data_IF_895993418598
#
_entry.id   IF_895993418598
#
_cell.length_a   1.000
_cell.length_b   1.000
_cell.length_c   1.000
_cell.angle_alpha   90.00
_cell.angle_beta   90.00
_cell.angle_gamma   90.00
#
_symmetry.space_group_name_H-M   'P 1'
#
loop_
_entity.id
_entity.type
_entity.pdbx_description
1 polymer ?
#
# COMPACT_ATOMS: atom_id res chain seq x y z
N UNK A 1 18.38 54.86 -60.41
CA UNK A 1 19.61 55.84 -59.64
C UNK A 1 19.36 55.57 -58.12
N UNK A 2 20.03 55.48 -57.65
CA UNK A 2 20.66 55.01 -55.83
C UNK A 2 19.63 54.23 -55.48
N UNK A 3 20.34 52.94 -54.83
CA UNK A 3 20.27 52.73 -53.25
C UNK A 3 21.34 53.29 -52.59
N UNK A 4 21.82 52.90 -51.44
CA UNK A 4 21.92 52.08 -50.86
C UNK A 4 21.76 51.80 -49.60
N UNK A 5 21.99 51.01 -48.45
CA UNK A 5 22.46 49.85 -47.95
C UNK A 5 22.41 50.49 -46.08
N UNK A 6 22.13 49.96 -45.06
CA UNK A 6 22.63 49.56 -43.72
C UNK A 6 21.95 49.66 -42.45
N UNK A 7 22.18 48.20 -41.85
CA UNK A 7 21.85 48.54 -40.44
C UNK A 7 21.87 46.89 -39.97
N UNK A 8 22.87 46.36 -39.31
CA UNK A 8 23.06 45.02 -38.84
C UNK A 8 22.75 44.80 -37.65
N UNK A 9 22.47 43.53 -36.95
CA UNK A 9 22.97 43.10 -35.32
C UNK A 9 21.71 42.06 -35.33
N UNK A 10 22.47 41.01 -35.46
CA UNK A 10 22.73 39.80 -34.78
C UNK A 10 22.63 39.63 -33.35
N UNK A 11 21.88 39.19 -32.87
CA UNK A 11 22.24 38.09 -31.41
C UNK A 11 21.68 37.20 -30.99
N UNK A 12 21.45 35.80 -31.22
CA UNK A 12 21.11 34.32 -30.25
C UNK A 12 21.18 34.76 -29.29
N UNK A 13 20.05 34.30 -28.01
CA UNK A 13 20.07 33.58 -26.79
C UNK A 13 18.90 33.26 -26.00
N UNK A 14 18.42 32.68 -26.24
CA UNK A 14 18.28 31.20 -25.47
C UNK A 14 18.21 32.19 -23.95
N UNK A 15 16.88 31.90 -23.16
CA UNK A 15 16.86 32.05 -21.85
C UNK A 15 15.89 30.68 -21.46
N UNK A 16 16.78 29.14 -20.99
CA UNK A 16 15.73 28.61 -20.71
C UNK A 16 15.32 28.29 -19.32
N UNK A 17 14.36 28.60 -18.96
CA UNK A 17 13.62 28.43 -17.26
C UNK A 17 12.65 28.26 -16.79
N UNK A 18 11.41 27.52 -16.79
CA UNK A 18 12.54 26.06 -16.36
C UNK A 18 10.85 25.04 -16.93
N UNK A 19 11.28 24.05 -17.53
CA UNK A 19 10.62 22.85 -18.02
C UNK A 19 10.48 22.49 -15.95
N UNK A 20 9.40 22.95 -15.41
CA UNK A 20 9.31 22.00 -14.11
C UNK A 20 9.40 20.21 -14.93
N UNK A 21 10.33 19.83 -14.48
CA UNK A 21 10.62 18.34 -14.40
C UNK A 21 9.88 18.28 -12.82
N UNK A 22 8.27 18.52 -12.90
CA UNK A 22 7.61 17.43 -11.91
C UNK A 22 8.41 16.28 -12.18
N UNK A 23 8.80 16.01 -11.12
CA UNK A 23 9.74 14.74 -10.96
C UNK A 23 8.32 13.78 -11.19
N UNK A 24 8.56 12.66 -11.91
CA UNK A 24 7.23 11.74 -12.34
C UNK A 24 6.74 11.57 -10.70
N UNK A 25 5.34 12.14 -10.66
CA UNK A 25 4.62 11.86 -9.60
C UNK A 25 4.57 10.36 -9.88
N UNK A 26 4.98 9.59 -8.64
CA UNK A 26 5.63 8.06 -8.41
C UNK A 26 4.26 7.37 -9.00
N UNK A 27 4.50 6.98 -10.58
CA UNK A 27 3.47 6.18 -11.22
C UNK A 27 2.55 6.05 -10.19
N UNK A 28 1.50 6.38 -9.85
CA UNK A 28 0.56 6.36 -8.41
C UNK A 28 0.28 4.73 -8.36
N UNK A 29 1.38 4.58 -6.98
CA UNK A 29 1.92 2.94 -6.94
C UNK A 29 1.34 2.34 -6.89
N UNK A 30 1.45 1.37 -7.79
CA UNK A 30 0.01 0.21 -8.20
C UNK A 30 -0.01 -0.64 -7.28
N UNK A 31 0.24 -0.79 -6.07
CA UNK A 31 0.14 -1.07 -4.64
C UNK A 31 -1.03 -1.10 -4.04
N UNK A 32 -1.71 -2.16 -3.62
CA UNK A 32 -3.32 -2.35 -2.78
C UNK A 32 -2.87 -2.91 -1.76
N UNK A 33 -3.32 -3.00 -1.00
CA UNK A 33 -3.02 -3.43 0.84
C UNK A 33 -4.63 -3.42 0.86
N UNK A 34 -4.72 -5.10 1.58
CA UNK A 34 -5.61 -5.39 2.55
C UNK A 34 -5.48 -6.19 3.85
N UNK A 35 -6.69 -5.90 4.48
CA UNK A 35 -6.44 -6.45 5.53
C UNK A 35 -7.60 -7.57 5.82
N UNK A 36 -6.62 -8.34 6.41
CA UNK A 36 -7.11 -10.39 6.49
C UNK A 36 -8.17 -10.59 7.76
N UNK A 37 -8.95 -10.91 7.80
CA UNK A 37 -9.77 -10.75 8.62
C UNK A 37 -10.43 -12.36 8.85
N UNK A 38 -10.80 -12.68 9.68
CA UNK A 38 -11.59 -13.56 10.34
C UNK A 38 -12.87 -13.82 11.56
N UNK A 39 -13.47 -14.73 11.70
CA UNK A 39 -14.32 -14.82 12.50
C UNK A 39 -14.04 -14.64 14.22
N UNK A 40 -14.77 -13.25 14.51
CA UNK A 40 -14.61 -13.23 15.96
C UNK A 40 -15.91 -14.00 16.73
N UNK A 41 -15.92 -15.06 17.40
CA UNK A 41 -16.69 -15.97 17.67
C UNK A 41 -17.97 -14.84 18.58
N UNK A 42 -17.55 -13.80 19.79
CA UNK A 42 -18.16 -12.81 20.67
C UNK A 42 -19.17 -12.02 19.44
N UNK A 43 -18.33 -11.51 18.66
CA UNK A 43 -19.31 -10.55 17.63
C UNK A 43 -20.18 -11.06 16.34
N UNK A 44 -19.82 -12.32 15.94
CA UNK A 44 -20.70 -13.33 15.51
C UNK A 44 -20.05 -12.64 13.77
N UNK A 45 -19.18 -12.27 13.30
CA UNK A 45 -18.60 -11.47 12.53
C UNK A 45 -17.00 -11.65 12.16
N UNK A 46 -16.79 -11.70 10.75
CA UNK A 46 -15.24 -12.02 10.33
C UNK A 46 -14.81 -10.35 10.94
N UNK A 47 -14.06 -9.91 11.84
CA UNK A 47 -14.02 -8.38 11.71
C UNK A 47 -12.41 -8.92 12.66
N UNK A 48 -11.91 -9.69 13.00
CA UNK A 48 -10.17 -10.20 14.25
C UNK A 48 -9.47 -9.74 12.56
N UNK A 49 -8.41 -8.97 12.67
CA UNK A 49 -7.72 -8.89 11.83
C UNK A 49 -6.40 -10.02 12.42
N UNK A 50 -5.58 -10.78 11.34
CA UNK A 50 -5.11 -11.69 11.51
C UNK A 50 -3.32 -11.69 11.25
N UNK A 51 -3.73 -10.56 9.36
CA UNK A 51 -2.46 -9.95 8.26
C UNK A 51 -2.68 -8.87 7.71
N UNK A 52 -1.75 -8.33 6.85
CA UNK A 52 -1.82 -7.24 6.21
C UNK A 52 -1.64 -7.65 4.82
N UNK A 53 -1.83 -8.05 3.90
CA UNK A 53 -1.73 -8.44 2.49
C UNK A 53 -1.41 -7.18 1.68
N UNK A 54 -0.24 -7.18 1.20
CA UNK A 54 0.03 -6.33 -0.10
C UNK A 54 0.18 -6.98 -1.41
N UNK A 55 -0.05 -6.42 -2.74
CA UNK A 55 0.30 -6.94 -3.60
C UNK A 55 0.71 -5.73 -4.94
N UNK A 56 1.86 -5.62 -6.01
CA UNK A 56 2.41 -4.68 -6.51
C UNK A 56 2.20 -5.34 -7.41
N UNK A 57 1.39 -4.33 -8.68
CA UNK A 57 0.64 -5.35 -10.16
C UNK A 57 1.87 -4.47 -11.14
N UNK A 58 2.47 -3.95 -10.92
CA UNK A 58 3.57 -3.01 -11.75
C UNK A 58 4.79 -4.20 -12.12
N UNK A 59 4.59 -5.44 -11.53
CA UNK A 59 5.70 -6.42 -11.52
C UNK A 59 4.67 -7.44 -11.99
N UNK A 60 5.58 -8.68 -13.21
CA UNK A 60 4.97 -10.01 -13.40
C UNK A 60 5.76 -10.70 -13.28
N UNK A 61 5.76 -12.09 -12.32
CA UNK A 61 4.48 -12.21 -11.23
C UNK A 61 4.23 -10.64 -10.56
N UNK A 62 3.52 -10.64 -10.07
CA UNK A 62 2.92 -9.55 -9.26
C UNK A 62 3.46 -9.48 -7.88
N UNK A 63 4.68 -8.75 -7.46
CA UNK A 63 4.94 -8.71 -6.45
C UNK A 63 4.22 -8.70 -4.92
N UNK A 64 4.28 -9.96 -4.43
CA UNK A 64 3.43 -10.30 -3.18
C UNK A 64 4.35 -10.02 -1.23
N UNK A 65 3.73 -9.29 -1.01
CA UNK A 65 3.99 -8.93 0.93
C UNK A 65 3.00 -9.80 1.62
N UNK A 66 2.70 -10.33 2.64
CA UNK A 66 2.26 -10.63 3.57
C UNK A 66 3.15 -10.33 4.83
N UNK A 67 2.06 -9.54 5.94
CA UNK A 67 2.63 -9.18 7.70
C UNK A 67 1.63 -10.16 8.30
N UNK A 68 1.87 -10.92 9.17
CA UNK A 68 1.49 -11.62 10.00
C UNK A 68 0.92 -11.23 11.54
N UNK A 69 0.04 -10.75 11.89
CA UNK A 69 -0.12 -10.43 13.22
C UNK A 69 0.26 -11.69 14.38
N UNK A 70 1.27 -11.22 15.10
CA UNK A 70 1.93 -11.93 16.33
C UNK A 70 0.86 -12.83 16.76
N UNK A 71 1.19 -14.02 17.24
CA UNK A 71 0.43 -14.60 18.12
C UNK A 71 -0.78 -15.17 18.03
N UNK A 72 -1.67 -14.73 16.47
CA UNK A 72 -2.98 -15.31 16.14
C UNK A 72 -2.51 -16.85 15.02
N UNK A 73 -1.60 -17.13 15.58
CA UNK A 73 -1.15 -18.72 14.38
C UNK A 73 -2.07 -19.80 14.07
N UNK A 74 -3.25 -20.15 14.93
CA UNK A 74 -4.02 -20.98 14.55
C UNK A 74 -5.18 -20.15 13.89
N UNK A 75 -5.91 -19.14 14.31
CA UNK A 75 -7.02 -18.69 13.80
C UNK A 75 -6.81 -18.10 12.41
N UNK A 76 -4.70 -18.10 11.74
CA UNK A 76 -4.77 -17.23 10.50
C UNK A 76 -4.94 -18.45 9.66
N UNK A 77 -4.83 -19.48 10.41
CA UNK A 77 -5.09 -20.94 9.38
C UNK A 77 -5.87 -20.83 8.00
N UNK A 78 -6.92 -20.65 7.82
CA UNK A 78 -8.01 -20.20 6.72
C UNK A 78 -7.27 -19.19 5.74
N UNK A 79 -6.70 -18.24 6.18
CA UNK A 79 -5.90 -17.42 5.14
C UNK A 79 -4.55 -18.24 4.88
N UNK A 80 -3.89 -18.92 5.75
CA UNK A 80 -2.71 -19.42 5.18
C UNK A 80 -3.06 -20.33 4.31
N UNK A 81 -4.23 -21.09 4.32
CA UNK A 81 -4.43 -22.23 3.19
C UNK A 81 -5.01 -21.58 2.25
N UNK A 82 -4.99 -20.60 2.04
CA UNK A 82 -5.85 -20.17 0.70
C UNK A 82 -4.42 -19.03 0.04
N UNK A 83 -3.43 -18.55 1.14
CA UNK A 83 -2.77 -17.63 0.18
C UNK A 83 -1.39 -18.82 0.13
N UNK A 84 -0.57 -19.10 -1.08
CA UNK A 84 0.07 -19.40 -2.11
C UNK A 84 1.22 -18.51 -2.42
N UNK A 85 2.58 -18.56 -3.31
CA UNK A 85 3.51 -18.08 -3.51
C UNK A 85 2.43 -17.46 -4.61
N UNK A 86 1.79 -17.26 -5.55
CA UNK A 86 1.22 -16.98 -6.57
C UNK A 86 -0.10 -16.32 -6.49
N UNK A 87 -0.35 -15.90 -5.09
CA UNK A 87 -1.83 -15.03 -5.09
C UNK A 87 -2.00 -13.88 -6.02
N UNK A 88 -2.80 -14.13 -7.12
CA UNK A 88 -3.32 -12.71 -7.83
C UNK A 88 -4.18 -12.12 -7.13
N UNK A 89 -4.30 -10.11 -8.19
CA UNK A 89 -5.50 -9.66 -7.97
C UNK A 89 -7.03 -10.71 -8.19
N UNK A 90 -7.00 -11.66 -9.43
CA UNK A 90 -8.29 -12.06 -9.26
C UNK A 90 -8.73 -13.45 -8.28
N UNK A 91 -7.48 -14.05 -7.68
CA UNK A 91 -7.91 -14.42 -6.18
C UNK A 91 -8.51 -13.45 -4.80
N UNK A 92 -7.72 -12.43 -5.26
CA UNK A 92 -8.60 -11.05 -4.41
C UNK A 92 -9.96 -10.96 -4.25
N UNK A 93 -10.22 -10.64 -5.76
CA UNK A 93 -11.76 -10.37 -6.33
C UNK A 93 -12.86 -11.79 -5.97
N UNK A 94 -12.03 -12.58 -6.24
CA UNK A 94 -12.63 -13.72 -6.16
C UNK A 94 -13.03 -14.00 -4.30
N UNK A 95 -12.12 -14.06 -3.38
CA UNK A 95 -12.32 -13.62 -2.05
C UNK A 95 -13.77 -12.78 -1.85
N UNK A 96 -13.17 -11.12 -2.58
CA UNK A 96 -14.26 -10.33 -1.82
C UNK A 96 -15.90 -10.63 -2.43
N UNK A 97 -15.63 -11.68 -3.62
CA UNK A 97 -16.63 -11.80 -3.74
C UNK A 97 -17.48 -12.73 -3.36
N UNK A 98 -16.53 -13.78 -2.58
CA UNK A 98 -17.36 -14.82 -1.58
C UNK A 98 -17.39 -14.47 0.55
N UNK A 99 -17.43 -12.71 0.31
CA UNK A 99 -17.93 -12.53 2.06
C UNK A 99 -19.35 -12.96 2.19
N UNK A 100 -18.97 -13.76 3.45
CA UNK A 100 -20.29 -14.07 3.91
C UNK A 100 -20.08 -15.67 4.99
N UNK A 101 -18.60 -15.93 5.09
CA UNK A 101 -17.83 -17.31 5.93
C UNK A 101 -17.02 -16.68 7.07
N UNK A 102 -16.28 -17.35 7.37
CA UNK A 102 -15.26 -17.40 8.55
C UNK A 102 -13.76 -16.37 8.06
N UNK A 103 -13.97 -15.80 7.31
CA UNK A 103 -13.14 -14.66 6.55
C UNK A 103 -13.69 -13.97 5.82
N UNK A 104 -13.06 -12.50 6.07
CA UNK A 104 -13.38 -11.70 5.36
C UNK A 104 -11.70 -10.60 4.97
N UNK A 105 -11.83 -9.76 3.94
CA UNK A 105 -10.66 -8.83 3.32
C UNK A 105 -11.62 -7.23 3.57
N UNK A 106 -10.69 -6.45 3.81
CA UNK A 106 -11.15 -5.28 3.96
C UNK A 106 -9.55 -4.20 3.11
N UNK A 107 -10.34 -3.57 2.13
CA UNK A 107 -9.33 -2.28 1.23
C UNK A 107 -8.70 -1.87 3.19
N UNK A 108 -7.38 -1.44 2.84
CA UNK A 108 -6.81 -0.79 3.39
C UNK A 108 -5.37 0.56 2.56
N UNK A 109 -5.71 1.59 2.92
CA UNK A 109 -5.12 2.76 2.01
C UNK A 109 -3.66 2.67 2.78
N UNK A 110 -2.82 3.03 1.19
CA UNK A 110 -1.45 3.43 1.26
C UNK A 110 -0.91 4.17 2.21
N UNK A 111 -0.26 3.74 3.38
CA UNK A 111 0.22 5.19 4.70
C UNK A 111 1.58 5.90 3.44
N UNK A 112 0.95 7.33 4.21
CA UNK A 112 1.94 7.97 3.92
C UNK A 112 3.24 8.04 4.31
N UNK A 113 4.66 8.27 3.19
CA UNK A 113 5.60 8.11 3.62
C UNK A 113 6.51 6.49 3.94
N UNK A 114 5.34 5.59 2.90
CA UNK A 114 5.62 4.47 3.11
C UNK A 114 6.77 4.02 1.67
N UNK A 115 8.20 3.29 1.68
CA UNK A 115 8.98 3.76 1.05
C UNK A 115 9.19 3.03 0.16
N UNK A 116 8.53 1.05 0.59
CA UNK A 116 8.39 0.16 -0.38
C UNK A 116 7.36 -0.74 -0.11
N UNK A 117 6.51 -1.48 -0.71
CA UNK A 117 5.51 -2.58 -0.49
C UNK A 117 5.54 -2.79 0.66
N UNK A 118 6.42 -3.46 1.20
CA UNK A 118 6.91 -3.96 2.67
C UNK A 118 6.65 -3.11 3.61
N UNK A 119 7.56 -2.15 3.49
CA UNK A 119 7.69 -1.09 4.48
C UNK A 119 6.14 -0.44 4.88
N UNK A 120 5.01 -0.14 3.51
CA UNK A 120 4.00 -0.05 3.72
C UNK A 120 3.09 -1.01 4.57
N UNK A 121 3.20 -2.63 4.14
CA UNK A 121 2.62 -3.40 5.40
C UNK A 121 2.54 -3.53 6.75
N UNK A 122 3.98 -3.31 7.02
CA UNK A 122 4.46 -2.73 7.90
C UNK A 122 3.89 -1.83 9.02
N UNK A 123 4.18 -0.62 8.44
CA UNK A 123 3.32 0.25 8.84
C UNK A 123 1.69 0.53 8.73
N UNK A 124 0.99 -0.34 8.35
CA UNK A 124 -0.51 -0.98 8.42
C UNK A 124 -0.35 -1.82 9.50
N UNK A 125 -0.01 -2.80 9.79
CA UNK A 125 0.47 -3.72 10.88
C UNK A 125 0.38 -3.31 12.09
N UNK A 126 1.83 -2.48 12.16
CA UNK A 126 2.01 -1.42 13.79
C UNK A 126 0.61 -0.89 13.99
N UNK A 127 -0.18 0.04 12.91
CA UNK A 127 -1.08 0.38 13.18
C UNK A 127 -2.23 -0.26 13.87
N UNK A 128 -2.45 -1.29 13.07
CA UNK A 128 -3.37 -2.44 14.04
C UNK A 128 -2.99 -3.03 14.98
N UNK A 129 -1.60 -2.95 15.37
CA UNK A 129 -1.02 -3.63 16.85
C UNK A 129 -1.18 -2.62 17.86
N UNK A 130 -1.23 -1.19 17.67
CA UNK A 130 -1.44 0.31 18.23
C UNK A 130 -2.75 0.57 18.54
N UNK A 131 -3.64 -0.42 18.08
CA UNK A 131 -5.42 0.09 18.79
C UNK A 131 -5.75 -2.01 19.44
N UNK A 132 -4.47 -2.52 18.96
CA UNK A 132 -4.67 -3.71 20.38
C UNK A 132 -4.09 -3.93 21.71
N UNK A 133 -2.74 -2.86 21.41
CA UNK A 133 -2.62 -2.83 22.95
C UNK A 133 -2.97 -1.96 23.98
N UNK A 134 -3.92 -2.23 25.05
CA UNK A 134 -4.72 -1.39 26.33
C UNK A 134 -3.46 -0.44 26.60
N UNK A 135 -3.84 0.34 26.61
CA UNK A 135 -2.79 1.72 26.83
C UNK A 135 -2.50 1.61 28.74
N UNK A 136 -1.35 0.75 28.43
CA UNK A 136 -0.35 0.73 29.82
C UNK A 136 -0.89 1.84 30.80
N UNK A 137 -1.27 1.68 32.14
CA UNK A 137 -1.52 2.39 33.34
C UNK A 137 -0.38 2.88 33.50
N UNK A 138 0.06 4.28 34.05
CA UNK A 138 0.90 4.92 33.57
C UNK A 138 1.99 4.49 34.73
N UNK A 139 3.26 3.76 34.32
CA UNK A 139 4.16 3.19 36.26
C UNK A 139 4.41 4.26 36.63
N UNK A 140 3.65 4.25 38.36
CA UNK A 140 3.51 4.93 39.32
C UNK A 140 5.21 5.27 39.56
N UNK A 141 5.67 6.63 39.48
CA UNK A 141 7.27 6.89 40.39
C UNK A 141 6.51 6.31 41.83
N UNK A 142 7.49 5.39 41.91
CA UNK A 142 7.52 4.84 43.48
C UNK A 142 8.83 4.59 43.56
#
# INVERSE_FOLDING_TARGET
MKAPLGGASVTTEHDTTEAQTAEPSPAAAAWRLWILLVWHPAIGLPVDPVAVLGLDESQQPAERVVRWVPLVYETADPWRERLGETTTNEDIERWIQQSGGACSLEPADIPEGALDLTHAADLVLNELLAEVIPALPPRGDG
#
